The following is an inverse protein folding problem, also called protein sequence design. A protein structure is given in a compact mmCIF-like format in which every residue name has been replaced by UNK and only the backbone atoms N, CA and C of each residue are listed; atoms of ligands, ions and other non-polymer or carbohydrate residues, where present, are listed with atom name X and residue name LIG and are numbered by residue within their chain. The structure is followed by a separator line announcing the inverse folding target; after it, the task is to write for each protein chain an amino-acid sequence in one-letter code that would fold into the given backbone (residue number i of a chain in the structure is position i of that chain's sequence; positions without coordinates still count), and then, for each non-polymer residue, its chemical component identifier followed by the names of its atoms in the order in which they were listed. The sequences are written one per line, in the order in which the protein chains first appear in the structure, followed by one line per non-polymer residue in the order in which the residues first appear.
data_IF_285295822429
#
_entry.id   IF_285295822429
#
_cell.length_a   1.000
_cell.length_b   1.000
_cell.length_c   1.000
_cell.angle_alpha   90.00
_cell.angle_beta   90.00
_cell.angle_gamma   90.00
#
_symmetry.space_group_name_H-M   'P 1'
#
loop_
_entity.id
_entity.type
_entity.pdbx_description
1 polymer ?
#
# COMPACT_ATOMS: atom_id res chain seq x y z
N UNK A 1 57.57 -36.48 -55.87
CA UNK A 1 57.08 -34.95 -55.11
C UNK A 1 55.72 -35.39 -54.73
N UNK A 2 55.52 -35.75 -53.40
CA UNK A 2 54.43 -36.66 -52.51
C UNK A 2 53.84 -35.54 -51.80
N UNK A 3 52.67 -34.95 -51.86
CA UNK A 3 52.44 -33.61 -50.81
C UNK A 3 51.81 -34.50 -50.15
N UNK A 4 51.67 -33.82 -48.31
CA UNK A 4 51.26 -34.70 -47.48
C UNK A 4 50.14 -33.96 -46.96
N UNK A 5 49.00 -33.75 -47.12
CA UNK A 5 47.78 -33.04 -46.39
C UNK A 5 47.77 -33.41 -44.65
N UNK A 6 48.30 -32.30 -43.74
CA UNK A 6 47.61 -32.24 -42.61
C UNK A 6 46.05 -31.92 -42.30
N UNK A 7 45.41 -32.90 -42.02
CA UNK A 7 43.97 -32.41 -41.23
C UNK A 7 43.81 -31.34 -39.84
N UNK A 8 43.67 -30.54 -39.59
CA UNK A 8 43.54 -30.10 -38.44
C UNK A 8 42.14 -29.94 -37.72
N UNK A 9 42.42 -31.18 -36.74
CA UNK A 9 40.63 -31.35 -36.47
C UNK A 9 40.60 -29.98 -35.03
N UNK A 10 39.85 -28.99 -35.40
CA UNK A 10 39.35 -28.19 -34.84
C UNK A 10 37.54 -28.65 -33.76
N UNK A 11 38.48 -28.88 -32.08
CA UNK A 11 37.54 -29.54 -31.46
C UNK A 11 36.48 -27.81 -31.08
N UNK A 12 35.68 -27.88 -31.51
CA UNK A 12 34.42 -27.29 -30.89
C UNK A 12 34.15 -27.52 -29.28
N UNK A 13 34.78 -26.50 -28.84
CA UNK A 13 34.60 -26.70 -27.31
C UNK A 13 32.77 -25.83 -27.03
N UNK A 14 31.92 -27.03 -26.25
CA UNK A 14 30.79 -26.56 -26.15
C UNK A 14 30.81 -25.93 -25.00
N UNK A 15 30.64 -24.22 -24.97
CA UNK A 15 30.18 -23.54 -23.94
C UNK A 15 29.39 -24.02 -23.46
N UNK A 16 29.30 -24.45 -21.98
CA UNK A 16 28.30 -24.68 -21.18
C UNK A 16 27.55 -23.62 -20.70
N UNK A 17 26.01 -23.15 -20.61
CA UNK A 17 25.63 -21.81 -20.28
C UNK A 17 25.49 -21.24 -18.89
N UNK A 18 25.99 -20.37 -18.33
CA UNK A 18 26.43 -20.21 -17.18
C UNK A 18 25.01 -20.67 -16.43
N UNK A 19 24.76 -20.99 -15.10
CA UNK A 19 23.77 -21.69 -14.47
C UNK A 19 23.01 -19.70 -14.29
N UNK A 20 21.71 -19.98 -14.63
CA UNK A 20 21.03 -18.95 -14.28
C UNK A 20 21.27 -17.99 -12.89
N UNK A 21 21.45 -16.97 -12.38
CA UNK A 21 21.31 -16.67 -10.76
C UNK A 21 19.88 -16.80 -10.44
N UNK A 22 19.79 -17.76 -10.06
CA UNK A 22 18.36 -17.67 -9.32
C UNK A 22 18.32 -15.92 -9.04
N UNK A 23 17.32 -15.45 -9.64
CA UNK A 23 16.68 -14.05 -9.00
C UNK A 23 16.42 -14.27 -7.74
N UNK A 24 16.93 -13.71 -6.71
CA UNK A 24 16.58 -13.16 -5.23
C UNK A 24 15.16 -12.94 -5.00
N UNK A 25 14.15 -13.48 -4.33
CA UNK A 25 12.78 -13.40 -4.38
C UNK A 25 13.17 -11.74 -3.69
N UNK A 26 12.19 -10.75 -3.62
CA UNK A 26 11.98 -9.69 -3.41
C UNK A 26 11.60 -9.60 -2.18
N UNK A 27 12.42 -9.34 -0.95
CA UNK A 27 11.96 -9.17 0.23
C UNK A 27 11.57 -7.70 0.65
N UNK A 28 11.02 -7.65 1.42
CA UNK A 28 10.61 -6.24 2.52
C UNK A 28 11.73 -6.26 3.42
N UNK A 29 12.15 -4.96 3.40
CA UNK A 29 13.02 -4.52 5.15
C UNK A 29 12.43 -4.61 6.16
N UNK A 30 13.11 -5.66 7.23
CA UNK A 30 12.77 -5.72 8.41
C UNK A 30 12.11 -4.95 9.47
N UNK A 31 11.19 -4.80 9.94
CA UNK A 31 10.93 -3.56 10.90
C UNK A 31 12.18 -3.53 12.09
N UNK A 32 11.87 -2.68 12.77
CA UNK A 32 13.12 -2.32 13.57
C UNK A 32 12.87 -2.02 15.47
N UNK A 33 11.49 -1.63 15.48
CA UNK A 33 10.67 -1.70 16.67
C UNK A 33 10.42 -2.73 16.85
N UNK A 34 10.06 -2.99 18.60
CA UNK A 34 10.43 -4.33 19.68
C UNK A 34 8.99 -5.33 19.76
N UNK A 35 8.41 -5.08 19.00
CA UNK A 35 6.91 -5.47 18.99
C UNK A 35 7.32 -6.65 17.84
N UNK A 36 6.32 -7.70 17.96
CA UNK A 36 6.38 -8.64 16.81
C UNK A 36 4.40 -8.14 15.69
N UNK A 37 4.84 -7.80 14.73
CA UNK A 37 3.79 -7.55 13.64
C UNK A 37 2.85 -8.43 13.76
N UNK A 38 0.98 -8.14 14.24
CA UNK A 38 -0.29 -9.04 13.61
C UNK A 38 -0.69 -8.14 12.48
N UNK A 39 -1.30 -9.06 11.69
CA UNK A 39 -2.23 -8.36 10.81
C UNK A 39 -3.37 -8.87 10.18
N UNK A 40 -4.37 -8.27 10.33
CA UNK A 40 -5.47 -9.12 9.95
C UNK A 40 -6.51 -8.08 8.51
N UNK A 41 -6.93 -9.04 8.11
CA UNK A 41 -8.03 -8.05 6.59
C UNK A 41 -9.53 -8.04 7.04
N UNK A 42 -10.23 -6.94 6.56
CA UNK A 42 -11.72 -6.54 6.69
C UNK A 42 -12.13 -6.04 5.47
N UNK A 43 -13.40 -6.64 5.30
CA UNK A 43 -14.18 -6.28 4.13
C UNK A 43 -15.00 -5.01 4.58
N UNK A 44 -15.13 -4.04 4.00
CA UNK A 44 -16.29 -3.26 4.58
C UNK A 44 -17.03 -2.81 3.40
N UNK A 45 -18.11 -2.55 3.83
CA UNK A 45 -19.55 -2.28 3.10
C UNK A 45 -20.23 -0.74 3.46
N UNK A 46 -19.96 0.49 2.50
CA UNK A 46 -20.41 1.38 3.08
C UNK A 46 -21.63 1.47 2.27
N UNK A 47 -22.97 1.57 2.71
CA UNK A 47 -24.28 0.79 2.28
C UNK A 47 -24.76 2.38 2.13
N UNK A 48 -24.39 3.79 2.56
CA UNK A 48 -24.49 5.04 2.63
C UNK A 48 -24.44 5.78 1.14
N UNK A 49 -23.04 5.04 0.86
CA UNK A 49 -23.04 5.84 -0.29
C UNK A 49 -22.82 4.63 -1.98
N UNK A 50 -23.29 5.56 -2.76
CA UNK A 50 -22.79 4.57 -4.19
C UNK A 50 -21.44 4.13 -4.61
N UNK A 51 -21.22 3.31 -5.04
CA UNK A 51 -19.17 3.12 -5.88
C UNK A 51 -19.74 4.26 -7.40
N UNK A 52 -18.47 5.17 -6.55
CA UNK A 52 -18.30 6.18 -7.38
C UNK A 52 -17.66 6.26 -8.74
N UNK A 53 -17.30 4.69 -9.06
CA UNK A 53 -16.17 4.79 -10.55
C UNK A 53 -17.56 3.23 -11.50
N UNK A 54 -18.20 3.24 -10.61
CA UNK A 54 -19.20 1.80 -11.41
C UNK A 54 -20.35 1.66 -11.44
N UNK A 55 -20.82 2.17 -12.74
CA UNK A 55 -22.48 2.27 -12.57
C UNK A 55 -23.71 0.92 -12.21
N UNK A 56 -24.41 1.38 -11.11
CA UNK A 56 -24.82 0.31 -10.81
C UNK A 56 -24.92 -0.45 -10.09
N UNK A 57 -23.29 -0.11 -9.08
CA UNK A 57 -23.60 -0.88 -7.88
C UNK A 57 -24.16 -0.07 -6.43
N UNK A 58 -24.76 -0.11 -5.73
CA UNK A 58 -25.78 0.79 -4.66
C UNK A 58 -24.78 0.89 -3.34
N UNK A 59 -23.64 0.26 -3.22
CA UNK A 59 -22.65 0.18 -2.22
C UNK A 59 -21.43 0.62 -2.44
N UNK A 60 -20.38 1.12 -1.51
CA UNK A 60 -18.89 1.40 -1.88
C UNK A 60 -18.40 0.29 -0.86
N UNK A 61 -17.59 -0.92 -1.30
CA UNK A 61 -17.15 -2.19 -0.92
C UNK A 61 -15.86 -1.71 -1.20
N UNK A 62 -14.39 -1.88 0.51
CA UNK A 62 -13.62 -1.41 0.62
C UNK A 62 -12.82 -2.40 1.09
N UNK A 63 -11.48 -3.13 0.60
CA UNK A 63 -10.65 -4.12 1.49
C UNK A 63 -9.59 -3.26 1.96
N UNK A 64 -8.95 -3.71 3.57
CA UNK A 64 -8.99 -2.83 4.55
C UNK A 64 -7.71 -4.41 5.09
N UNK A 65 -6.80 -3.87 5.28
CA UNK A 65 -5.53 -4.00 6.35
C UNK A 65 -5.11 -3.93 7.29
N UNK A 66 -5.48 -4.06 8.44
CA UNK A 66 -4.89 -3.41 10.03
C UNK A 66 -3.70 -4.16 10.25
N UNK A 67 -2.34 -3.89 10.66
CA UNK A 67 -1.28 -4.05 11.02
C UNK A 67 -1.22 -3.30 12.80
N UNK A 68 -0.84 -3.88 13.75
CA UNK A 68 -0.96 -4.00 15.15
C UNK A 68 0.31 -4.89 15.91
N UNK A 69 0.98 -3.87 17.21
CA UNK A 69 1.38 -5.04 17.97
C UNK A 69 1.39 -6.19 18.42
N UNK A 70 1.83 -7.41 17.60
CA UNK A 70 1.03 -8.37 18.65
C UNK A 70 1.88 -8.97 19.92
N UNK A 71 1.17 -9.73 20.80
CA UNK A 71 1.46 -9.88 22.29
C UNK A 71 2.74 -11.14 21.93
N UNK A 72 2.97 -11.81 20.95
CA UNK A 72 4.03 -12.43 20.40
C UNK A 72 3.68 -12.92 18.99
N UNK A 73 4.77 -13.25 18.51
CA UNK A 73 4.82 -13.64 17.10
C UNK A 73 3.58 -14.98 16.65
N UNK A 74 3.24 -15.01 15.58
CA UNK A 74 2.31 -16.24 15.17
C UNK A 74 2.42 -17.26 14.32
N UNK A 75 1.94 -18.33 13.93
CA UNK A 75 2.15 -19.25 12.97
C UNK A 75 2.67 -18.90 11.65
N UNK A 76 1.79 -17.94 11.22
CA UNK A 76 1.80 -17.92 9.31
C UNK A 76 2.10 -16.28 9.65
N UNK A 77 3.02 -16.12 8.18
CA UNK A 77 3.63 -14.80 7.89
C UNK A 77 2.17 -14.34 6.90
N UNK A 78 2.24 -13.25 6.75
CA UNK A 78 1.16 -12.96 5.50
C UNK A 78 1.90 -12.87 4.01
N UNK A 79 1.39 -12.74 2.86
CA UNK A 79 2.07 -12.80 2.08
C UNK A 79 1.91 -11.36 1.77
N UNK A 80 2.40 -10.75 0.88
CA UNK A 80 2.42 -9.54 -0.01
C UNK A 80 1.10 -9.07 -0.50
N UNK A 81 0.76 -9.91 -1.35
CA UNK A 81 -0.48 -10.19 -2.26
C UNK A 81 -1.07 -11.46 -2.03
N UNK A 82 -1.82 -11.59 -2.60
CA UNK A 82 -2.90 -13.22 -3.60
C UNK A 82 -1.64 -12.99 -4.80
N UNK A 83 -1.50 -14.47 -5.09
CA UNK A 83 -1.89 -14.65 -6.40
C UNK A 83 -2.54 -14.12 -7.62
N UNK A 84 -3.38 -13.95 -7.37
CA UNK A 84 -4.56 -13.33 -8.60
C UNK A 84 -3.96 -11.15 -8.79
N UNK A 85 -3.86 -11.02 -7.56
CA UNK A 85 -3.66 -9.76 -7.31
C UNK A 85 -2.06 -9.52 -7.80
N UNK A 86 -0.85 -10.13 -7.63
CA UNK A 86 0.26 -10.41 -8.34
C UNK A 86 0.23 -10.39 -9.71
N UNK A 87 -0.14 -11.01 -10.15
CA UNK A 87 -0.42 -11.27 -11.51
C UNK A 87 -1.44 -9.90 -12.73
N UNK A 88 -2.08 -9.46 -11.63
CA UNK A 88 -3.12 -8.61 -12.43
C UNK A 88 -2.27 -7.15 -12.09
N UNK A 89 -1.75 -6.90 -11.30
CA UNK A 89 -1.02 -5.69 -10.47
C UNK A 89 0.36 -5.67 -11.71
N UNK A 90 1.39 -6.74 -11.92
CA UNK A 90 2.39 -6.89 -12.43
C UNK A 90 2.02 -6.43 -14.20
N UNK A 91 1.25 -7.06 -14.77
CA UNK A 91 0.51 -6.99 -15.91
C UNK A 91 0.18 -5.33 -15.98
N UNK A 92 -0.56 -4.86 -15.10
CA UNK A 92 -1.17 -3.57 -15.42
C UNK A 92 0.17 -2.48 -14.92
N UNK A 93 1.55 -3.31 -14.54
CA UNK A 93 2.52 -2.11 -14.34
C UNK A 93 3.17 -2.42 -16.03
N UNK A 94 2.86 -2.95 -16.54
CA UNK A 94 4.03 -3.95 -17.65
C UNK A 94 5.60 -3.86 -17.40
N UNK A 95 4.85 -4.94 -16.28
CA UNK A 95 6.29 -5.75 -15.64
C UNK A 95 6.42 -7.08 -16.22
N UNK A 96 6.02 -7.66 -17.47
CA UNK A 96 5.69 -8.92 -17.98
C UNK A 96 7.03 -9.35 -18.26
N UNK A 97 8.14 -9.03 -17.91
CA UNK A 97 9.78 -9.93 -17.75
C UNK A 97 9.70 -10.84 -16.29
N UNK A 98 8.61 -10.55 -15.19
CA UNK A 98 8.80 -10.91 -13.84
C UNK A 98 7.62 -12.01 -14.05
N UNK A 99 7.93 -13.15 -13.43
CA UNK A 99 6.98 -14.43 -13.46
C UNK A 99 5.52 -13.53 -12.84
N UNK A 100 4.54 -13.94 -12.98
CA UNK A 100 3.44 -13.46 -12.82
C UNK A 100 2.61 -13.81 -10.50
N UNK A 101 3.43 -14.85 -10.48
CA UNK A 101 3.78 -14.94 -8.77
C UNK A 101 4.21 -14.36 -8.25
N UNK A 102 5.64 -13.62 -8.81
CA UNK A 102 6.80 -12.87 -8.24
C UNK A 102 6.36 -12.32 -6.79
N UNK A 103 5.33 -11.50 -6.93
CA UNK A 103 4.50 -10.78 -5.25
C UNK A 103 4.44 -11.55 -4.53
N UNK A 104 3.43 -12.95 -5.15
CA UNK A 104 2.62 -13.61 -4.21
C UNK A 104 3.39 -14.72 -3.28
N UNK A 105 4.62 -14.51 -4.23
CA UNK A 105 6.23 -15.61 -3.22
C UNK A 105 6.51 -14.48 -1.63
N UNK A 106 6.19 -13.46 -2.13
CA UNK A 106 7.32 -12.46 -0.84
C UNK A 106 6.31 -12.69 0.71
N UNK A 107 6.79 -12.81 1.19
CA UNK A 107 6.21 -13.13 2.35
C UNK A 107 6.90 -11.70 3.48
N UNK A 108 5.33 -11.05 4.33
CA UNK A 108 5.91 -10.17 5.06
C UNK A 108 6.49 -10.21 6.40
N UNK A 109 6.31 -9.25 7.37
CA UNK A 109 7.13 -9.49 8.56
C UNK A 109 5.90 -9.90 9.83
N UNK A 110 4.28 -9.45 9.35
CA UNK A 110 3.23 -9.32 10.27
C UNK A 110 3.10 -10.91 10.02
N UNK A 111 2.12 -11.24 11.05
CA UNK A 111 1.53 -12.70 11.62
C UNK A 111 -0.04 -12.44 11.05
N UNK A 112 -0.47 -13.51 10.24
CA UNK A 112 -1.59 -13.36 10.18
C UNK A 112 -2.73 -13.95 11.79
N UNK A 113 -3.97 -12.90 11.84
CA UNK A 113 -4.75 -12.77 12.68
C UNK A 113 -3.96 -13.17 14.46
N UNK A 114 -2.49 -12.67 14.47
CA UNK A 114 -2.48 -12.47 15.88
C UNK A 114 -2.72 -12.28 17.00
N UNK A 115 -2.42 -12.22 18.11
CA UNK A 115 -3.03 -11.53 18.93
C UNK A 115 -2.84 -10.33 19.63
N UNK A 116 -3.30 -9.63 19.32
CA UNK A 116 -3.14 -8.07 19.93
C UNK A 116 -2.56 -7.94 21.02
N UNK A 117 -1.35 -6.64 20.88
CA UNK A 117 -0.65 -6.77 22.13
C UNK A 117 -1.23 -5.71 22.97
N UNK A 118 -0.74 -5.06 24.00
CA UNK A 118 -1.53 -3.90 24.89
C UNK A 118 -2.79 -3.79 25.67
N UNK A 119 -3.48 -2.73 25.94
CA UNK A 119 -4.89 -2.42 26.60
C UNK A 119 -5.78 -2.07 24.90
N UNK A 120 -6.91 -2.18 25.05
CA UNK A 120 -7.91 -2.02 24.23
C UNK A 120 -8.12 -0.60 24.84
N UNK A 121 -8.14 0.03 23.26
CA UNK A 121 -7.79 1.71 22.72
C UNK A 121 -6.74 2.71 23.60
N UNK A 122 -5.54 1.44 23.71
CA UNK A 122 -4.54 2.48 24.21
C UNK A 122 -3.75 2.72 23.10
N UNK A 123 -3.45 2.19 21.63
CA UNK A 123 -2.45 2.69 20.68
C UNK A 123 -2.82 3.77 19.79
N UNK A 124 -2.05 4.90 19.35
CA UNK A 124 -2.06 5.58 18.64
C UNK A 124 -2.40 5.03 17.04
N UNK A 125 -3.70 5.29 16.38
CA UNK A 125 -4.38 5.39 14.97
C UNK A 125 -3.55 5.67 14.38
N UNK A 126 -3.06 5.12 13.18
CA UNK A 126 -2.77 5.71 11.50
C UNK A 126 -3.25 5.30 10.51
N UNK A 127 -3.79 5.87 9.54
CA UNK A 127 -4.68 5.61 8.59
C UNK A 127 -3.29 5.68 7.25
N UNK A 128 -3.44 4.66 6.33
CA UNK A 128 -2.48 4.81 5.34
C UNK A 128 -3.23 4.84 3.46
N UNK A 129 -3.29 5.67 2.68
CA UNK A 129 -4.00 5.59 1.59
C UNK A 129 -2.74 5.54 0.49
N UNK A 130 -3.10 4.04 -0.28
CA UNK A 130 -1.62 4.06 -1.29
C UNK A 130 -1.98 5.27 -2.53
N UNK A 131 -1.39 5.24 -3.41
CA UNK A 131 -1.27 6.25 -4.53
C UNK A 131 -1.83 5.63 -5.00
N UNK A 132 -2.43 6.49 -6.23
CA UNK A 132 -3.20 6.19 -7.81
C UNK A 132 -2.59 4.60 -8.53
N UNK A 133 -3.33 3.75 -8.66
CA UNK A 133 -3.25 2.59 -9.06
C UNK A 133 -2.22 1.68 -8.40
N UNK A 134 -2.26 1.56 -7.02
CA UNK A 134 -0.92 1.29 -5.89
C UNK A 134 -1.88 0.54 -4.76
N UNK A 135 -1.72 -1.00 -4.79
CA UNK A 135 -2.97 -1.48 -3.41
C UNK A 135 -2.29 -1.42 -2.40
N UNK A 136 -3.01 -1.68 -1.61
CA UNK A 136 -3.06 -1.11 0.28
C UNK A 136 -1.49 -2.07 0.79
N UNK A 137 -1.54 -3.28 0.00
CA UNK A 137 -0.46 -4.15 0.08
C UNK A 137 1.30 -3.16 -0.21
N UNK A 138 1.12 -2.23 -0.79
CA UNK A 138 2.49 -1.10 -1.43
C UNK A 138 2.74 -0.46 -0.34
N UNK A 139 2.37 -0.54 1.10
CA UNK A 139 2.42 0.14 2.00
C UNK A 139 3.47 -0.70 3.27
N UNK A 140 3.06 -2.17 3.18
CA UNK A 140 3.21 -2.77 4.03
C UNK A 140 4.49 -2.33 4.46
N UNK A 141 5.72 -2.46 4.23
CA UNK A 141 7.15 -1.72 4.33
C UNK A 141 6.66 -0.73 6.00
N UNK A 142 6.40 0.31 5.43
CA UNK A 142 6.00 1.40 7.03
C UNK A 142 5.15 1.06 7.57
N UNK A 143 4.01 0.26 7.21
CA UNK A 143 2.73 -0.14 8.02
C UNK A 143 3.49 -1.10 9.17
N UNK A 144 3.98 -2.11 8.92
CA UNK A 144 4.52 -3.13 9.69
C UNK A 144 5.64 -2.30 10.43
N UNK A 145 6.67 -1.18 10.10
CA UNK A 145 7.51 -0.78 10.90
C UNK A 145 6.90 0.08 11.74
N UNK A 146 6.23 0.90 11.46
CA UNK A 146 5.33 1.43 12.59
C UNK A 146 4.33 0.58 13.73
N UNK A 147 3.90 -0.39 12.75
CA UNK A 147 3.28 -1.76 14.11
C UNK A 147 4.33 -2.13 15.05
N UNK A 148 5.28 -2.62 14.37
CA UNK A 148 6.49 -2.32 15.46
C UNK A 148 6.83 -1.68 16.66
N UNK A 149 6.52 -0.71 16.70
CA UNK A 149 7.07 0.54 17.27
C UNK A 149 5.27 1.26 18.34
N UNK A 150 4.68 0.33 18.15
CA UNK A 150 3.08 0.47 19.21
C UNK A 150 2.13 1.09 18.40
N UNK A 151 1.78 0.94 17.25
CA UNK A 151 0.79 1.95 16.29
C UNK A 151 -0.23 0.65 15.78
N UNK A 152 -1.13 1.04 15.76
CA UNK A 152 -2.39 0.33 14.86
C UNK A 152 -2.34 1.20 13.60
N UNK A 153 -1.96 0.53 12.50
CA UNK A 153 -1.98 1.23 10.93
C UNK A 153 -3.17 0.97 10.25
N UNK A 154 -3.66 0.96 9.50
CA UNK A 154 -4.80 0.73 8.59
C UNK A 154 -4.52 0.95 7.17
N UNK A 155 -4.43 0.15 6.85
CA UNK A 155 -4.27 0.63 4.74
C UNK A 155 -5.66 0.03 4.11
N UNK A 156 -5.72 1.18 3.07
CA UNK A 156 -6.94 0.70 2.49
C UNK A 156 -6.92 0.56 1.11
N UNK A 157 -7.51 -0.56 0.77
CA UNK A 157 -8.04 -0.27 -0.74
C UNK A 157 -9.21 0.84 -1.31
N UNK A 158 -8.46 1.65 -2.18
CA UNK A 158 -9.54 2.28 -3.03
C UNK A 158 -10.08 1.32 -4.21
N UNK A 159 -11.42 0.60 -3.84
CA UNK A 159 -11.41 -0.34 -5.00
C UNK A 159 -12.11 0.72 -6.48
N UNK A 160 -11.73 -0.23 -7.46
CA UNK A 160 -11.48 -0.15 -8.83
C UNK A 160 -10.24 1.16 -9.11
N UNK A 161 -9.98 1.59 -8.22
CA UNK A 161 -8.27 2.65 -8.24
C UNK A 161 -7.10 1.83 -8.26
N UNK A 162 -7.16 0.67 -8.42
CA UNK A 162 -6.28 -0.28 -8.45
C UNK A 162 -6.14 -1.67 -8.96
N UNK A 163 -5.35 -2.21 -9.75
CA UNK A 163 -5.35 -2.86 -10.60
C UNK A 163 -6.22 -4.39 -10.50
N UNK A 164 -6.33 -4.88 -8.89
CA UNK A 164 -6.68 -6.12 -8.56
C UNK A 164 -6.52 -5.89 -7.38
N UNK A 165 -7.99 -5.88 -6.90
CA UNK A 165 -8.40 -6.05 -5.22
C UNK A 165 -9.23 -7.53 -5.16
N UNK A 166 -8.71 -8.27 -3.92
CA UNK A 166 -9.71 -9.52 -3.85
C UNK A 166 -10.78 -9.73 -2.25
N UNK A 167 -11.20 -9.88 -3.20
CA UNK A 167 -12.31 -9.83 -1.72
C UNK A 167 -12.70 -11.20 -1.06
N UNK A 168 -13.33 -11.66 -0.15
CA UNK A 168 -14.10 -12.93 0.62
C UNK A 168 -14.58 -13.62 -0.41
N UNK A 169 -14.65 -14.67 -0.73
CA UNK A 169 -15.02 -15.80 -1.82
C UNK A 169 -14.01 -15.71 -3.07
N UNK A 170 -13.15 -14.80 -3.00
CA UNK A 170 -12.21 -14.59 -4.24
C UNK A 170 -12.57 -13.98 -5.49
N UNK A 171 -13.96 -13.00 -5.16
CA UNK A 171 -13.94 -11.73 -6.19
C UNK A 171 -12.99 -11.45 -6.13
N UNK A 172 -12.90 -10.72 -7.25
CA UNK A 172 -11.76 -9.64 -8.25
C UNK A 172 -12.34 -8.43 -8.33
N UNK A 173 -11.93 -7.55 -8.09
CA UNK A 173 -12.67 -6.06 -8.75
C UNK A 173 -11.48 -5.26 -9.08
N UNK A 174 -11.38 -4.79 -10.24
CA UNK A 174 -10.30 -4.78 -11.41
C UNK A 174 -10.26 -2.87 -11.40
N UNK A 175 -9.53 -2.51 -12.34
CA UNK A 175 -9.46 -0.89 -12.51
C UNK A 175 -10.55 -0.13 -13.41
N UNK A 176 -11.17 -0.09 -12.93
CA UNK A 176 -12.24 0.84 -13.44
C UNK A 176 -11.94 2.35 -14.25
N UNK A 177 -11.22 3.05 -13.21
CA UNK A 177 -10.46 4.13 -13.26
C UNK A 177 -9.85 3.74 -14.47
N UNK A 178 -8.42 2.95 -14.79
CA UNK A 178 -7.37 3.27 -15.10
C UNK A 178 -7.79 2.90 -17.00
N UNK A 179 -9.08 2.79 -17.48
CA UNK A 179 -9.81 3.16 -18.82
C UNK A 179 -10.26 4.84 -19.51
N UNK A 180 -10.14 5.50 -18.01
CA UNK A 180 -10.38 7.12 -18.17
C UNK A 180 -9.25 7.72 -18.49
N UNK A 181 -9.76 8.91 -19.00
CA UNK A 181 -9.24 9.97 -19.27
C UNK A 181 -8.69 10.79 -17.92
N UNK A 182 -7.35 10.86 -17.49
CA UNK A 182 -6.77 11.32 -16.26
C UNK A 182 -6.59 12.80 -16.12
N UNK A 183 -7.83 13.49 -16.41
CA UNK A 183 -7.87 14.98 -16.61
C UNK A 183 -7.91 15.37 -15.19
N UNK A 184 -8.07 16.98 -14.90
CA UNK A 184 -8.43 17.62 -13.58
C UNK A 184 -9.72 17.03 -13.24
N UNK A 185 -10.70 16.67 -14.12
CA UNK A 185 -11.61 16.44 -13.29
C UNK A 185 -11.69 15.07 -13.01
N UNK A 186 -11.05 13.56 -13.39
CA UNK A 186 -10.47 12.78 -13.12
C UNK A 186 -9.87 12.93 -11.59
N UNK A 187 -9.14 13.94 -11.73
CA UNK A 187 -8.08 13.68 -10.01
C UNK A 187 -9.43 14.27 -8.93
N UNK A 188 -10.05 15.40 -9.52
CA UNK A 188 -10.45 16.07 -8.44
C UNK A 188 -11.46 15.16 -7.78
N UNK A 189 -12.17 14.44 -8.83
CA UNK A 189 -13.23 12.73 -8.36
C UNK A 189 -12.49 11.94 -7.19
N UNK A 190 -11.47 12.03 -7.78
CA UNK A 190 -10.50 10.53 -6.90
C UNK A 190 -10.52 10.98 -5.67
N UNK A 191 -10.17 12.34 -5.45
CA UNK A 191 -9.42 12.56 -4.02
C UNK A 191 -10.50 12.88 -3.47
N UNK A 192 -11.72 13.51 -4.07
CA UNK A 192 -13.17 13.39 -2.90
C UNK A 192 -13.39 12.14 -2.78
N UNK A 193 -13.48 11.25 -3.47
CA UNK A 193 -13.74 9.82 -3.12
C UNK A 193 -12.91 9.10 -2.38
N UNK A 194 -11.49 9.38 -1.91
CA UNK A 194 -10.60 9.01 -1.19
C UNK A 194 -10.31 9.81 0.20
N UNK A 195 -11.08 10.94 0.16
CA UNK A 195 -11.17 11.93 1.22
C UNK A 195 -12.15 10.93 1.92
N UNK A 196 -13.83 10.68 1.39
CA UNK A 196 -14.86 10.19 1.98
C UNK A 196 -14.16 8.72 2.46
N UNK A 197 -13.38 8.16 1.65
CA UNK A 197 -13.37 6.98 2.18
C UNK A 197 -12.14 6.71 3.43
N UNK A 198 -11.27 7.40 3.73
CA UNK A 198 -10.18 7.96 5.03
C UNK A 198 -10.75 8.80 5.88
N UNK A 199 -11.97 9.87 5.45
CA UNK A 199 -12.02 11.07 6.71
C UNK A 199 -13.57 11.22 6.73
N UNK A 200 -14.93 10.21 5.89
CA UNK A 200 -15.80 10.91 5.88
C UNK A 200 -16.25 12.00 5.26
N UNK A 201 -15.27 12.72 4.85
CA UNK A 201 -15.64 14.46 4.07
C UNK A 201 -15.94 14.17 2.50
N UNK A 202 -16.71 14.82 2.47
CA UNK A 202 -16.85 14.94 0.78
C UNK A 202 -16.71 16.11 0.76
N UNK A 203 -15.97 16.19 -0.11
CA UNK A 203 -14.54 17.71 -0.51
C UNK A 203 -14.78 18.35 -1.93
N UNK A 204 -15.96 18.77 -2.28
CA UNK A 204 -15.94 19.76 -3.00
C UNK A 204 -15.74 21.38 -2.86
N UNK A 205 -13.92 21.29 -3.49
CA UNK A 205 -12.75 22.14 -3.00
C UNK A 205 -12.05 22.88 -4.34
N UNK A 206 -11.49 23.99 -3.97
CA UNK A 206 -11.37 25.33 -4.80
C UNK A 206 -9.77 25.23 -4.14
N UNK A 207 -8.76 24.52 -3.64
CA UNK A 207 -7.18 24.39 -3.20
C UNK A 207 -6.07 23.83 -3.89
N UNK A 208 -5.18 24.39 -4.77
CA UNK A 208 -3.93 23.96 -5.68
C UNK A 208 -3.62 22.65 -4.98
N UNK A 209 -3.66 21.48 -5.53
CA UNK A 209 -2.67 20.01 -5.29
C UNK A 209 -1.31 20.54 -4.40
N UNK A 210 -0.60 21.30 -5.35
CA UNK A 210 0.44 21.53 -4.50
C UNK A 210 0.54 22.48 -2.64
N UNK A 211 -0.71 23.15 -2.98
CA UNK A 211 -0.91 23.70 -1.80
C UNK A 211 -0.97 22.70 -0.39
N UNK A 212 -2.33 21.97 -0.91
CA UNK A 212 -2.76 21.05 0.09
C UNK A 212 -1.78 19.76 0.47
N UNK A 213 -0.59 19.49 -0.47
CA UNK A 213 0.21 18.57 0.18
C UNK A 213 1.03 19.22 1.45
N UNK A 214 1.54 21.00 0.54
CA UNK A 214 2.13 21.70 1.65
C UNK A 214 2.23 22.05 3.36
N UNK A 215 0.61 21.98 3.00
CA UNK A 215 -0.27 21.74 4.31
C UNK A 215 -0.26 20.28 4.79
N UNK A 216 -0.40 19.77 4.72
CA UNK A 216 -0.88 18.11 4.80
C UNK A 216 0.33 17.77 5.52
N UNK A 217 1.96 17.66 5.05
CA UNK A 217 3.13 17.45 5.11
C UNK A 217 3.72 18.45 6.90
N UNK A 218 3.21 19.57 6.33
CA UNK A 218 3.30 20.41 7.90
C UNK A 218 2.76 19.94 9.13
N UNK A 219 1.33 19.37 8.80
CA UNK A 219 0.31 19.23 10.06
C UNK A 219 0.38 18.30 10.68
N UNK A 220 0.66 17.13 9.33
CA UNK A 220 1.11 16.09 9.98
C UNK A 220 2.38 15.91 11.02
N UNK A 221 3.35 16.53 10.59
CA UNK A 221 5.35 17.14 11.07
C UNK A 221 4.83 17.27 12.36
N UNK A 222 3.66 18.53 12.75
CA UNK A 222 3.54 18.91 14.11
C UNK A 222 3.08 18.16 14.65
N UNK A 223 1.74 17.00 14.10
CA UNK A 223 1.49 16.16 15.06
C UNK A 223 2.21 14.93 15.39
N UNK A 224 3.40 14.83 14.50
CA UNK A 224 4.14 13.94 15.54
C UNK A 224 5.33 14.29 16.10
N UNK A 225 5.36 15.19 15.84
CA UNK A 225 6.61 16.35 17.06
C UNK A 225 6.17 16.61 17.94
N UNK A 226 4.87 16.69 18.42
CA UNK A 226 3.89 17.47 19.65
C UNK A 226 3.40 16.20 20.54
N UNK A 227 3.42 14.70 19.60
CA UNK A 227 2.80 13.56 20.57
C UNK A 227 3.76 12.33 20.29
N UNK A 228 4.63 12.40 19.89
CA UNK A 228 5.56 11.44 19.75
C UNK A 228 7.10 11.58 20.27
N UNK A 229 7.05 12.93 20.19
CA UNK A 229 8.82 13.47 20.78
C UNK A 229 8.42 14.96 21.81
N UNK A 230 7.15 14.46 22.43
CA UNK A 230 6.54 15.46 23.22
C UNK A 230 7.34 17.49 23.02
N UNK A 231 7.38 17.64 21.95
CA UNK A 231 7.91 18.95 21.07
C UNK A 231 6.52 19.64 21.23
N UNK A 232 6.56 20.72 21.61
CA UNK A 232 5.50 21.96 21.34
C UNK A 232 5.65 22.37 19.98
N UNK A 233 3.97 22.22 19.34
CA UNK A 233 3.71 22.49 18.12
C UNK A 233 2.50 23.71 18.18
N UNK A 234 3.24 24.81 17.65
CA UNK A 234 2.17 26.17 18.13
C UNK A 234 0.82 26.11 16.35
N UNK A 235 1.21 25.70 15.92
CA UNK A 235 0.54 25.00 15.06
C UNK A 235 -1.13 24.46 15.12
N UNK A 236 -0.57 22.96 16.05
CA UNK A 236 -2.04 23.11 16.32
C UNK A 236 -2.38 23.62 17.30
N UNK A 237 -1.96 24.83 18.78
CA UNK A 237 -2.51 25.51 19.38
C UNK A 237 -3.67 26.77 19.17
N UNK A 238 -3.15 27.10 17.56
CA UNK A 238 -3.54 28.27 17.29
C UNK A 238 -3.91 28.22 15.80
N UNK A 239 -5.01 29.20 15.27
CA UNK A 239 -4.59 29.16 13.69
C UNK A 239 -4.03 30.53 12.85
N UNK A 240 -2.82 29.71 12.00
CA UNK A 240 -1.82 30.24 11.46
C UNK A 240 -1.83 31.01 9.81
N UNK A 241 -1.82 32.25 9.77
CA UNK A 241 -1.73 33.03 8.58
C UNK A 241 -1.46 32.45 7.73
N UNK A 242 -0.20 31.46 7.87
CA UNK A 242 0.32 30.65 6.60
C UNK A 242 -0.45 29.69 6.11
N UNK A 243 -1.49 29.16 7.18
CA UNK A 243 -2.39 28.31 6.41
C UNK A 243 -3.34 28.62 6.74
N UNK A 244 -4.01 29.80 6.49
CA UNK A 244 -5.35 29.64 6.58
C UNK A 244 -6.63 29.29 6.17
N UNK A 245 -6.39 28.13 5.29
CA UNK A 245 -7.11 26.76 5.11
C UNK A 245 -7.39 25.80 6.30
N UNK A 246 -7.05 25.95 6.98
CA UNK A 246 -7.05 24.91 8.16
C UNK A 246 -7.06 25.97 9.86
N UNK A 247 -8.36 25.64 10.44
CA UNK A 247 -9.42 25.85 11.41
C UNK A 247 -9.63 24.58 12.10
N UNK A 248 -8.51 24.61 13.88
CA UNK A 248 -8.88 23.42 14.33
C UNK A 248 -10.06 24.02 15.05
N UNK A 249 -11.17 23.08 15.36
CA UNK A 249 -12.69 23.43 15.68
C UNK A 249 -12.99 23.10 17.28
N UNK A 250 -12.10 22.27 18.02
CA UNK A 250 -12.31 22.38 19.32
C UNK A 250 -10.93 21.09 19.49
N UNK A 251 -10.48 20.97 20.89
CA UNK A 251 -9.55 20.51 21.42
C UNK A 251 -10.18 18.84 22.34
#
# INVERSE_FOLDING_TARGET
MKLACAALAVTAGLLAPAPARAADTPQLLRPTGHHPVGTTALHLTDTSRTDPWVPGLTARELMVTVWYPAAAPGGTRARYMTPRESELYLAGKRLTDLPADTLSRVRTYAYVDARPAGRAHSLPLVVLSPGYTQPRGSLSGPAEDLASHGYVVVGIDHTHETYAVTFPGGRIATCATCELDEDDAFFRKLYAGRAADQLGIDLGATTTGARSQEITRRYHRAIFERHLRDRPQPLLDRPSPRYPEVVIAAR
#
